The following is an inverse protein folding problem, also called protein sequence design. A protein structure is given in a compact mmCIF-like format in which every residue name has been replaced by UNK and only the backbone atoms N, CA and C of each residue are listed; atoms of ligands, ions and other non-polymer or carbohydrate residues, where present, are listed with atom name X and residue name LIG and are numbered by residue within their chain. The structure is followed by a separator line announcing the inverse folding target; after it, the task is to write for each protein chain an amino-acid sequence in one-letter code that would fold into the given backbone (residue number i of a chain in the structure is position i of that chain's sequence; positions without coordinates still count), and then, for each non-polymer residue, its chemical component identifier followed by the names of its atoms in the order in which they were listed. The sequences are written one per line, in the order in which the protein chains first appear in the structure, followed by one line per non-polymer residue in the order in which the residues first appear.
data_IF_553416794238
#
_entry.id   IF_553416794238
#
_cell.length_a   1.000
_cell.length_b   1.000
_cell.length_c   1.000
_cell.angle_alpha   90.00
_cell.angle_beta   90.00
_cell.angle_gamma   90.00
#
_symmetry.space_group_name_H-M   'P 1'
#
loop_
_entity.id
_entity.type
_entity.pdbx_description
1 polymer ?
#
# COMPACT_ATOMS: atom_id res chain seq x y z
N UNK A 1 -35.30 2.16 -11.62
CA UNK A 1 -34.90 2.10 -10.11
C UNK A 1 -33.60 2.20 -10.82
N UNK A 2 -33.02 2.95 -10.55
CA UNK A 2 -31.27 3.19 -10.55
C UNK A 2 -30.40 2.41 -9.33
N UNK A 3 -29.82 0.98 -9.66
CA UNK A 3 -29.15 0.75 -8.42
C UNK A 3 -27.83 1.64 -7.76
N UNK A 4 -27.85 2.71 -8.55
CA UNK A 4 -27.24 4.13 -7.86
C UNK A 4 -27.75 4.77 -6.79
N UNK A 5 -29.05 4.58 -7.00
CA UNK A 5 -29.96 5.01 -5.62
C UNK A 5 -29.61 3.83 -3.93
N UNK A 6 -28.94 3.11 -4.21
CA UNK A 6 -28.24 1.90 -3.12
C UNK A 6 -27.38 2.56 -3.17
N UNK A 7 -27.41 3.68 -2.81
CA UNK A 7 -25.79 4.28 -2.30
C UNK A 7 -25.43 3.28 -0.97
N UNK A 8 -24.27 4.08 -0.11
CA UNK A 8 -24.18 3.63 1.16
C UNK A 8 -24.81 2.23 1.49
N UNK A 9 -26.14 2.96 1.67
CA UNK A 9 -27.33 2.20 2.59
C UNK A 9 -27.33 0.64 2.28
N UNK A 10 -27.31 0.29 0.75
CA UNK A 10 -27.62 -1.07 0.76
C UNK A 10 -26.12 -1.91 0.64
N UNK A 11 -25.13 -0.98 -0.14
CA UNK A 11 -23.23 -1.75 0.34
C UNK A 11 -23.19 -2.30 2.03
N UNK A 12 -24.66 -1.26 2.85
CA UNK A 12 -24.38 -1.69 4.14
C UNK A 12 -25.00 -2.95 4.93
N UNK A 13 -26.16 -3.67 4.09
CA UNK A 13 -26.74 -4.21 4.18
C UNK A 13 -26.18 -5.73 3.61
N UNK A 14 -25.67 -5.82 2.15
CA UNK A 14 -24.48 -6.54 1.93
C UNK A 14 -23.60 -6.99 3.30
N UNK A 15 -23.23 -5.96 3.33
CA UNK A 15 -21.88 -6.36 4.44
C UNK A 15 -22.24 -6.84 5.45
N UNK A 16 -23.47 -6.58 6.12
CA UNK A 16 -23.99 -7.25 7.35
C UNK A 16 -24.36 -8.86 6.81
N UNK A 17 -25.12 -9.16 5.61
CA UNK A 17 -24.65 -10.21 5.28
C UNK A 17 -23.90 -11.42 6.01
N UNK A 18 -22.83 -10.36 4.99
CA UNK A 18 -21.04 -11.37 4.74
C UNK A 18 -20.78 -11.57 6.12
N UNK A 19 -20.84 -10.35 7.23
CA UNK A 19 -20.94 -10.67 8.43
C UNK A 19 -21.63 -11.52 9.17
N UNK A 20 -22.86 -11.85 9.01
CA UNK A 20 -23.47 -12.93 9.40
C UNK A 20 -23.05 -14.42 9.07
N UNK A 21 -22.81 -14.64 7.81
CA UNK A 21 -22.00 -15.82 7.67
C UNK A 21 -20.43 -16.04 8.09
N UNK A 22 -19.38 -14.71 7.75
CA UNK A 22 -18.46 -15.18 8.26
C UNK A 22 -17.71 -14.55 9.41
N UNK A 23 -18.42 -14.02 10.05
CA UNK A 23 -18.55 -13.03 11.32
C UNK A 23 -17.69 -12.26 11.06
N UNK A 24 -17.70 -10.84 11.84
CA UNK A 24 -17.10 -9.42 12.39
C UNK A 24 -15.67 -9.21 12.21
N UNK A 25 -14.88 -10.46 13.00
CA UNK A 25 -13.70 -10.66 13.44
C UNK A 25 -13.13 -11.28 11.49
N UNK A 26 -13.77 -11.87 11.15
CA UNK A 26 -13.03 -12.39 9.94
C UNK A 26 -12.58 -11.64 9.22
N UNK A 27 -13.30 -10.46 8.74
CA UNK A 27 -12.90 -9.63 7.66
C UNK A 27 -11.79 -8.42 8.18
N UNK A 28 -11.36 -8.27 9.59
CA UNK A 28 -10.22 -7.70 9.65
C UNK A 28 -8.89 -8.10 9.84
N UNK A 29 -9.07 -9.42 10.14
CA UNK A 29 -8.28 -10.67 10.28
C UNK A 29 -7.67 -10.66 8.99
N UNK A 30 -8.63 -11.39 7.41
CA UNK A 30 -8.27 -11.57 6.72
C UNK A 30 -7.23 -10.46 5.50
N UNK A 31 -7.76 -9.26 6.17
CA UNK A 31 -7.68 -8.13 5.88
C UNK A 31 -6.19 -7.17 5.99
N UNK A 32 -5.91 -7.46 7.37
CA UNK A 32 -4.54 -7.55 7.91
C UNK A 32 -3.78 -8.40 7.41
N UNK A 33 -3.89 -9.64 7.32
CA UNK A 33 -3.08 -10.89 6.53
C UNK A 33 -2.88 -10.47 5.06
N UNK A 34 -3.68 -9.98 4.16
CA UNK A 34 -3.29 -9.07 2.34
C UNK A 34 -2.70 -8.16 2.59
N UNK A 35 -2.70 -7.29 3.73
CA UNK A 35 -2.13 -5.97 3.38
C UNK A 35 -0.96 -5.92 4.02
N UNK A 36 -0.28 -6.78 5.09
CA UNK A 36 1.19 -6.99 4.92
C UNK A 36 1.65 -7.75 3.90
N UNK A 37 0.96 -8.57 3.23
CA UNK A 37 1.62 -9.22 1.99
C UNK A 37 1.29 -8.14 0.70
N UNK A 38 0.83 -7.54 0.55
CA UNK A 38 0.70 -5.73 -0.29
C UNK A 38 1.55 -4.78 0.28
N UNK A 39 1.69 -4.37 1.55
CA UNK A 39 2.96 -3.92 2.27
C UNK A 39 4.03 -4.08 1.23
N UNK A 40 4.63 -5.35 2.03
CA UNK A 40 5.63 -6.30 1.51
C UNK A 40 6.08 -6.13 -0.02
N UNK A 41 5.02 -6.65 -0.52
CA UNK A 41 4.97 -6.15 -2.47
C UNK A 41 5.00 -4.87 -2.68
N UNK A 42 4.94 -3.93 -2.11
CA UNK A 42 4.79 -2.67 -2.35
C UNK A 42 6.51 -2.00 -2.29
N UNK A 43 6.59 -2.52 -1.32
CA UNK A 43 8.22 -2.42 -0.82
C UNK A 43 9.13 -3.07 -1.70
N UNK A 44 8.89 -4.13 -2.15
CA UNK A 44 9.51 -4.56 -3.04
C UNK A 44 9.43 -4.29 -4.36
N UNK A 45 8.49 -3.54 -5.00
CA UNK A 45 8.40 -3.42 -6.02
C UNK A 45 8.76 -1.58 -6.20
N UNK A 46 9.10 -1.53 -4.93
CA UNK A 46 9.51 -0.12 -4.95
C UNK A 46 11.32 -0.09 -5.10
N UNK A 47 12.09 -1.59 -4.45
CA UNK A 47 13.18 -1.02 -4.61
C UNK A 47 13.51 -1.84 -6.14
N UNK A 48 12.86 -2.15 -6.84
CA UNK A 48 13.02 -2.66 -8.15
C UNK A 48 13.04 -1.71 -8.85
N UNK A 49 11.61 -0.48 -8.58
CA UNK A 49 11.41 0.50 -9.85
C UNK A 49 12.91 1.38 -9.70
N UNK A 50 13.56 1.82 -7.88
CA UNK A 50 14.23 2.87 -7.42
C UNK A 50 15.80 1.95 -8.08
N UNK A 51 15.78 0.83 -8.16
CA UNK A 51 16.76 0.06 -8.76
C UNK A 51 17.10 0.46 -9.87
N UNK A 52 16.30 0.73 -10.64
CA UNK A 52 16.53 0.83 -12.58
C UNK A 52 16.55 2.74 -12.90
N UNK A 53 15.94 2.77 -11.58
CA UNK A 53 16.11 4.71 -11.25
C UNK A 53 17.85 4.71 -11.09
N UNK A 54 18.30 3.78 -10.31
CA UNK A 54 19.57 5.04 -9.47
C UNK A 54 20.86 4.13 -9.90
N UNK A 55 20.75 3.86 -11.37
CA UNK A 55 21.45 3.70 -12.44
C UNK A 55 22.23 5.35 -12.79
N UNK A 56 21.57 6.22 -12.96
CA UNK A 56 21.13 7.99 -12.53
C UNK A 56 21.85 8.56 -11.79
N UNK A 57 21.51 8.49 -10.76
CA UNK A 57 21.78 8.89 -9.42
C UNK A 57 22.71 8.67 -8.15
N UNK A 58 23.86 8.09 -9.15
CA UNK A 58 24.90 7.67 -7.70
C UNK A 58 26.63 8.50 -8.05
N UNK A 59 26.44 9.66 -9.00
CA UNK A 59 28.01 10.07 -9.02
C UNK A 59 27.80 11.79 -8.68
N UNK A 60 26.98 12.05 -7.55
CA UNK A 60 26.86 13.38 -7.31
C UNK A 60 27.05 13.44 -5.51
N UNK A 61 27.32 12.74 -4.90
CA UNK A 61 27.29 12.86 -3.70
C UNK A 61 28.81 12.90 -2.71
N UNK A 62 29.95 12.75 -3.41
CA UNK A 62 31.67 12.74 -2.97
C UNK A 62 32.30 13.38 -3.05
N UNK A 63 31.57 14.55 -3.02
CA UNK A 63 32.84 16.21 -3.18
C UNK A 63 32.31 17.04 -2.45
N UNK A 64 32.38 16.57 -1.22
CA UNK A 64 31.89 18.31 -0.48
C UNK A 64 32.64 17.97 1.44
N UNK A 65 34.09 17.17 1.42
CA UNK A 65 34.99 17.23 2.54
C UNK A 65 36.63 17.03 2.04
N UNK A 66 36.56 18.17 1.41
CA UNK A 66 38.27 18.91 1.39
C UNK A 66 38.20 20.45 1.44
N UNK A 67 38.85 21.16 1.84
CA UNK A 67 39.19 22.54 1.26
C UNK A 67 38.25 23.20 2.12
N UNK A 68 38.39 23.87 3.58
CA UNK A 68 38.48 25.15 3.58
C UNK A 68 39.33 24.65 5.28
N UNK A 69 40.61 24.62 5.37
CA UNK A 69 41.72 24.68 6.16
C UNK A 69 43.09 25.37 5.08
N UNK A 70 43.27 27.16 5.81
CA UNK A 70 44.71 27.66 5.00
C UNK A 70 44.40 28.56 4.23
#
# INVERSE_FOLDING_TARGET
MNLAAIGVPGLIIILVIVLILFGPRKLPEVGSAVGKTLAEFKKSAKDIMDDDEKAEVKKTEASKTSDTEK
#
